data_IF_116884911537
#
_entry.id   IF_116884911537
#
_cell.length_a   1.000
_cell.length_b   1.000
_cell.length_c   1.000
_cell.angle_alpha   90.00
_cell.angle_beta   90.00
_cell.angle_gamma   90.00
#
_symmetry.space_group_name_H-M   'P 1'
#
loop_
_entity.id
_entity.type
_entity.pdbx_description
1 polymer ?
#
# COMPACT_ATOMS: atom_id res chain seq x y z
N UNK A 1 -8.16 -1.94 -32.74
CA UNK A 1 -6.99 -1.39 -32.45
C UNK A 1 -6.29 -2.07 -30.84
N UNK A 2 -4.94 -1.84 -30.95
CA UNK A 2 -4.49 -2.54 -29.54
C UNK A 2 -4.77 -1.61 -28.78
N UNK A 3 -5.50 -1.90 -27.60
CA UNK A 3 -5.44 -0.75 -26.41
C UNK A 3 -4.26 -1.07 -25.32
N UNK A 4 -3.35 -0.16 -25.04
CA UNK A 4 -2.18 0.21 -24.48
C UNK A 4 -3.19 0.08 -22.87
N UNK A 5 -2.70 -0.59 -22.22
CA UNK A 5 -3.17 -0.89 -20.50
C UNK A 5 -1.83 0.02 -20.01
N UNK A 6 -1.60 1.10 -19.13
CA UNK A 6 -0.53 1.01 -18.18
C UNK A 6 -0.78 0.52 -16.87
N UNK A 7 -0.18 0.49 -16.39
CA UNK A 7 0.36 0.18 -14.79
C UNK A 7 1.53 1.19 -14.00
N UNK A 8 0.99 1.05 -13.30
CA UNK A 8 1.89 1.44 -11.57
C UNK A 8 2.69 0.28 -11.43
N UNK A 9 4.07 -0.13 -11.21
CA UNK A 9 4.42 -1.48 -10.89
C UNK A 9 5.35 -0.97 -9.27
N UNK A 10 5.25 -1.98 -8.94
CA UNK A 10 6.14 -2.06 -7.44
C UNK A 10 6.56 -3.60 -7.25
N UNK A 11 7.18 -3.74 -6.39
CA UNK A 11 7.94 -5.34 -5.72
C UNK A 11 7.82 -5.02 -4.36
N UNK A 12 7.52 -6.60 -3.83
CA UNK A 12 6.16 -6.68 -2.43
C UNK A 12 6.88 -7.79 -2.33
N UNK A 13 8.03 -8.54 -1.27
CA UNK A 13 8.23 -9.53 -0.89
C UNK A 13 9.00 -10.68 -2.26
N UNK A 14 9.80 -9.87 -3.03
CA UNK A 14 10.50 -10.54 -3.88
C UNK A 14 9.53 -10.29 -5.20
N UNK A 15 8.17 -10.67 -5.01
CA UNK A 15 7.13 -10.84 -6.19
C UNK A 15 7.58 -9.06 -7.12
N UNK A 16 6.90 -9.26 -8.76
CA UNK A 16 6.56 -8.35 -9.23
C UNK A 16 4.80 -7.88 -9.60
N UNK A 17 4.26 -6.79 -9.26
CA UNK A 17 3.20 -6.54 -9.28
C UNK A 17 2.82 -5.23 -9.71
N UNK A 18 1.44 -4.97 -10.29
CA UNK A 18 1.10 -3.85 -11.18
C UNK A 18 -0.70 -3.32 -10.74
N UNK A 19 -0.70 -2.22 -10.61
CA UNK A 19 -2.34 -1.85 -10.25
C UNK A 19 -2.69 -1.22 -11.59
N UNK A 20 -3.18 -0.75 -12.19
CA UNK A 20 -4.18 -0.11 -13.37
C UNK A 20 -3.72 0.65 -13.13
N UNK A 21 -3.11 2.28 -14.07
CA UNK A 21 -2.40 3.67 -13.70
C UNK A 21 -3.87 4.43 -13.23
N UNK A 22 -4.82 4.29 -13.77
CA UNK A 22 -6.29 4.72 -13.71
C UNK A 22 -6.93 4.66 -12.40
N UNK A 23 -6.65 3.50 -11.63
CA UNK A 23 -6.90 3.58 -10.49
C UNK A 23 -5.90 3.97 -9.10
N UNK A 24 -4.63 3.88 -9.63
CA UNK A 24 -4.10 4.86 -8.54
C UNK A 24 -3.87 6.37 -8.84
N UNK A 25 -4.78 7.26 -7.62
CA UNK A 25 -4.77 8.19 -7.08
C UNK A 25 -3.68 8.66 -6.82
N UNK A 26 -2.29 8.43 -6.30
CA UNK A 26 -1.08 8.96 -6.08
C UNK A 26 -0.05 8.17 -5.17
N UNK A 27 1.43 8.35 -6.08
CA UNK A 27 2.65 7.74 -4.66
C UNK A 27 3.07 8.76 -4.31
N UNK A 28 3.43 8.36 -3.08
CA UNK A 28 3.76 9.21 -1.61
C UNK A 28 4.66 8.00 -1.14
N UNK A 29 5.63 9.15 -0.32
CA UNK A 29 6.35 8.48 0.36
C UNK A 29 5.88 8.34 2.31
N UNK A 30 6.63 7.07 2.76
CA UNK A 30 6.20 6.68 3.65
C UNK A 30 5.61 7.67 5.00
N UNK A 31 4.37 7.90 5.17
CA UNK A 31 4.19 8.62 6.53
C UNK A 31 4.39 8.29 7.92
N UNK A 32 3.89 9.07 9.15
CA UNK A 32 4.01 8.53 10.15
C UNK A 32 1.99 7.78 10.32
N UNK A 33 2.10 7.05 10.97
CA UNK A 33 0.54 5.93 10.76
C UNK A 33 -0.19 6.17 12.17
N UNK A 34 -0.81 6.23 12.52
CA UNK A 34 -1.37 6.87 13.62
C UNK A 34 -2.12 5.23 13.63
N UNK A 35 -1.83 4.46 14.61
CA UNK A 35 -2.89 2.73 15.38
C UNK A 35 -4.30 3.17 15.35
N UNK A 36 -5.01 1.87 15.17
CA UNK A 36 -6.27 2.01 15.15
C UNK A 36 -6.30 0.96 16.11
N UNK A 37 -6.78 0.79 17.39
CA UNK A 37 -6.74 0.08 18.54
C UNK A 37 -7.94 -1.32 18.16
N UNK A 38 -7.70 -2.34 18.18
CA UNK A 38 -8.82 -3.95 17.43
C UNK A 38 -8.90 -3.95 15.94
N UNK A 39 -7.80 -3.12 15.64
CA UNK A 39 -8.07 -3.23 13.94
C UNK A 39 -7.39 -4.77 13.36
N UNK A 40 -7.72 -5.16 12.16
CA UNK A 40 -7.16 -6.05 11.54
C UNK A 40 -5.66 -6.07 11.53
N UNK A 41 -4.96 -7.15 11.34
CA UNK A 41 -3.43 -7.32 11.18
C UNK A 41 -3.12 -6.75 10.17
N UNK A 42 -4.21 -6.81 9.20
CA UNK A 42 -3.81 -6.09 7.36
C UNK A 42 -3.74 -4.28 7.89
N UNK A 43 -4.34 -4.06 8.62
CA UNK A 43 -5.05 -2.71 9.11
C UNK A 43 -3.42 -1.62 9.70
N UNK A 44 -2.61 -1.07 8.75
CA UNK A 44 -1.19 -0.63 9.78
C UNK A 44 -1.87 0.57 10.55
N UNK A 45 -3.14 1.80 10.23
CA UNK A 45 -3.80 2.37 10.94
C UNK A 45 -4.64 3.68 9.93
N UNK A 46 -4.07 4.94 10.47
CA UNK A 46 -4.78 5.90 9.45
C UNK A 46 -3.32 7.02 9.61
N UNK A 47 -3.53 7.43 8.52
CA UNK A 47 -2.83 8.85 7.87
C UNK A 47 -3.59 10.19 7.28
N UNK A 48 -3.17 11.09 8.08
CA UNK A 48 -3.41 12.72 7.39
C UNK A 48 -2.79 12.75 6.20
N UNK A 49 -3.38 12.72 5.08
CA UNK A 49 -2.94 13.13 3.58
C UNK A 49 -3.69 14.35 3.19
N UNK A 50 -3.39 15.18 3.68
CA UNK A 50 -3.53 17.06 3.09
C UNK A 50 -5.30 17.66 3.51
N UNK A 51 -5.20 16.76 4.78
CA UNK A 51 -6.61 17.29 5.81
C UNK A 51 -7.46 16.22 5.26
N UNK A 52 -7.10 14.80 4.45
CA UNK A 52 -8.38 13.80 4.57
C UNK A 52 -7.45 12.78 5.20
N UNK A 53 -8.21 12.21 6.24
CA UNK A 53 -8.15 10.90 6.99
C UNK A 53 -8.33 9.46 6.07
N UNK A 54 -7.67 8.35 5.86
CA UNK A 54 -6.86 7.59 5.05
C UNK A 54 -6.82 6.10 5.33
N UNK A 55 -6.89 5.06 5.42
CA UNK A 55 -6.80 4.33 6.15
C UNK A 55 -5.94 3.67 5.30
N UNK A 56 -4.91 3.38 5.96
CA UNK A 56 -3.48 2.03 5.13
C UNK A 56 -3.54 0.76 5.69
N UNK A 57 -2.94 0.34 4.66
CA UNK A 57 -3.50 -1.21 4.14
C UNK A 57 -1.84 -2.03 3.95
N UNK A 58 -1.85 -2.98 4.96
CA UNK A 58 -0.36 -3.46 4.90
C UNK A 58 -0.96 -4.34 4.03
N UNK A 59 -0.17 -4.36 2.43
CA UNK A 59 -0.01 -5.40 1.15
C UNK A 59 0.65 -6.57 2.00
N UNK A 60 1.85 -6.72 1.98
CA UNK A 60 2.46 -7.58 2.83
C UNK A 60 1.66 -8.64 3.88
N UNK A 61 0.86 -7.94 4.79
CA UNK A 61 -0.56 -9.17 5.43
C UNK A 61 -1.43 -9.27 4.76
N UNK A 62 -2.00 -8.36 4.14
CA UNK A 62 -2.93 -8.29 3.42
C UNK A 62 -2.88 -9.68 2.43
N UNK A 63 -1.96 -10.02 1.78
CA UNK A 63 -1.56 -10.82 0.82
C UNK A 63 -0.96 -12.21 1.95
N UNK A 64 -1.15 -12.53 3.04
CA UNK A 64 -0.18 -13.23 3.75
C UNK A 64 1.66 -13.44 3.28
N UNK A 65 1.41 -12.36 3.16
CA UNK A 65 3.12 -12.76 2.91
C UNK A 65 3.86 -12.31 3.84
N UNK A 66 5.34 -12.61 3.90
CA UNK A 66 6.33 -12.27 5.19
C UNK A 66 6.18 -10.72 5.79
N UNK A 67 6.50 -10.46 6.83
CA UNK A 67 6.60 -9.10 7.23
C UNK A 67 8.00 -8.67 6.72
N UNK A 68 8.52 -7.14 6.39
CA UNK A 68 9.24 -6.75 6.14
C UNK A 68 10.49 -7.14 6.94
N UNK A 69 11.11 -7.91 7.17
CA UNK A 69 12.69 -7.20 7.98
C UNK A 69 13.04 -6.01 8.55
N UNK A 70 13.34 -5.62 9.83
CA UNK A 70 13.41 -4.60 10.22
C UNK A 70 14.74 -4.14 9.13
N UNK A 71 14.81 -3.13 8.57
CA UNK A 71 16.05 -2.42 7.99
C UNK A 71 16.76 -1.93 9.43
N UNK A 72 17.64 -2.51 10.37
CA UNK A 72 18.45 -1.63 11.00
C UNK A 72 19.14 -0.30 10.58
#
# INVERSE_FOLDING_TARGET
MAQTQQFCTYHLAGYFFGIEISKVQEVIRSQAVTPVPLADREIRGLINLRGQIITTIDLRRRMSLPDREAED
#
